data_IF_026824591145
#
_entry.id   IF_026824591145
#
_cell.length_a   1.000
_cell.length_b   1.000
_cell.length_c   1.000
_cell.angle_alpha   90.00
_cell.angle_beta   90.00
_cell.angle_gamma   90.00
#
_symmetry.space_group_name_H-M   'P 1'
#
loop_
_entity.id
_entity.type
_entity.pdbx_description
1 polymer ?
#
# COMPACT_ATOMS: atom_id res chain seq x y z
N UNK A 1 8.83 10.47 -10.06
CA UNK A 1 9.64 10.15 -8.95
C UNK A 1 9.68 8.90 -8.46
N UNK A 2 8.81 8.10 -7.39
CA UNK A 2 8.60 6.84 -7.23
C UNK A 2 9.60 5.62 -7.50
N UNK A 3 8.57 5.72 -8.64
CA UNK A 3 9.62 4.19 -9.66
C UNK A 3 10.95 4.52 -9.77
N UNK A 4 11.76 6.05 -10.16
CA UNK A 4 12.70 6.06 -10.50
C UNK A 4 13.63 6.19 -8.64
N UNK A 5 12.65 5.51 -7.87
CA UNK A 5 13.58 5.61 -6.49
C UNK A 5 13.77 4.28 -6.42
N UNK A 6 12.65 3.46 -6.94
CA UNK A 6 13.05 1.91 -6.55
C UNK A 6 13.60 1.35 -7.54
N UNK A 7 14.39 2.24 -8.87
CA UNK A 7 14.79 1.74 -9.97
C UNK A 7 16.59 2.10 -9.54
N UNK A 8 16.97 3.34 -8.64
CA UNK A 8 18.59 3.40 -8.46
C UNK A 8 18.58 3.19 -6.69
N UNK A 9 17.76 2.55 -5.94
CA UNK A 9 17.97 2.14 -4.89
C UNK A 9 18.34 0.75 -4.58
N UNK A 10 19.35 1.31 -3.61
CA UNK A 10 20.48 -0.51 -3.17
C UNK A 10 19.04 -1.23 -2.73
N UNK A 11 18.41 -0.46 -1.33
CA UNK A 11 17.47 -1.32 -0.60
C UNK A 11 16.32 -1.63 -1.27
N UNK A 12 16.39 -3.06 -2.25
CA UNK A 12 15.24 -2.79 -2.81
C UNK A 12 13.93 -3.55 -2.01
N UNK A 13 14.49 -4.43 -1.11
CA UNK A 13 13.19 -4.59 -0.18
C UNK A 13 12.36 -3.83 0.60
N UNK A 14 12.63 -2.71 0.87
CA UNK A 14 12.53 -1.39 1.27
C UNK A 14 11.47 -1.16 0.58
N UNK A 15 12.29 -0.54 -0.92
CA UNK A 15 11.25 -0.07 -1.97
C UNK A 15 10.14 -1.13 -2.23
N UNK A 16 10.12 -2.00 -2.02
CA UNK A 16 8.97 -3.11 -2.73
C UNK A 16 7.52 -2.91 -1.17
N UNK A 17 8.18 -3.03 0.13
CA UNK A 17 7.57 -2.70 1.60
C UNK A 17 6.58 -1.47 1.49
N UNK A 18 7.42 -0.34 0.78
CA UNK A 18 7.10 0.82 0.02
C UNK A 18 5.71 1.06 -0.73
N UNK A 19 6.33 0.02 -1.59
CA UNK A 19 4.30 -0.37 -2.16
C UNK A 19 3.54 -1.16 -1.26
N UNK A 20 3.51 -2.47 -0.98
CA UNK A 20 3.16 -2.80 0.02
C UNK A 20 2.29 -2.20 0.98
N UNK A 21 2.85 -1.15 1.48
CA UNK A 21 2.31 -0.24 3.14
C UNK A 21 1.39 0.54 2.27
N UNK A 22 1.88 1.36 1.11
CA UNK A 22 1.15 2.10 0.14
C UNK A 22 0.16 1.68 -0.30
N UNK A 23 -0.56 0.73 -0.70
CA UNK A 23 -1.13 -0.07 -1.19
C UNK A 23 -2.34 -1.01 0.20
N UNK A 24 -1.47 -1.19 1.48
CA UNK A 24 -2.12 -1.47 2.09
C UNK A 24 -3.00 -0.43 3.11
N UNK A 25 -2.51 1.30 3.10
CA UNK A 25 -3.34 1.86 3.35
C UNK A 25 -3.34 3.25 2.38
N UNK A 26 -4.11 2.47 1.41
CA UNK A 26 -4.50 3.10 0.11
C UNK A 26 -5.16 4.59 0.34
N UNK A 27 -4.83 5.80 -0.39
CA UNK A 27 -5.41 6.96 -1.06
C UNK A 27 -5.61 6.77 -2.14
N UNK A 28 -6.54 7.11 -3.52
CA UNK A 28 -6.79 7.79 -4.39
C UNK A 28 -6.87 9.20 -4.88
N UNK A 29 -6.07 9.37 -6.15
CA UNK A 29 -5.96 10.69 -6.59
C UNK A 29 -6.83 10.88 -7.61
N UNK A 30 -7.93 9.43 -7.90
CA UNK A 30 -8.86 9.80 -8.76
C UNK A 30 -10.07 10.79 -8.05
N UNK A 31 -10.02 11.15 -6.68
CA UNK A 31 -10.16 12.25 -6.01
C UNK A 31 -8.81 13.32 -6.24
N UNK A 32 -9.96 14.17 -6.63
CA UNK A 32 -8.78 15.26 -7.19
C UNK A 32 -8.01 16.37 -5.75
N UNK A 33 -9.00 16.24 -4.68
CA UNK A 33 -8.46 16.77 -3.68
C UNK A 33 -7.07 15.84 -3.08
N UNK A 34 -7.12 14.84 -3.07
CA UNK A 34 -5.73 14.17 -3.05
C UNK A 34 -4.79 14.40 -3.66
N UNK A 35 -4.75 14.66 -4.47
CA UNK A 35 -3.62 15.16 -5.68
C UNK A 35 -2.35 15.36 -4.97
N UNK A 36 -2.53 16.78 -4.65
CA UNK A 36 -1.50 17.50 -3.91
C UNK A 36 -0.77 16.58 -2.91
N UNK A 37 -1.32 15.66 -2.27
CA UNK A 37 -1.15 14.84 -0.93
C UNK A 37 -0.19 13.65 -1.38
N UNK A 38 -0.92 13.58 -2.62
CA UNK A 38 0.12 11.84 -2.53
C UNK A 38 0.62 10.89 -2.52
N UNK A 39 2.24 12.26 -2.85
CA UNK A 39 3.38 12.08 -3.14
C UNK A 39 3.51 12.24 -1.11
N UNK A 40 3.16 13.20 -0.91
CA UNK A 40 4.03 13.67 0.76
C UNK A 40 3.81 12.76 1.38
N UNK A 41 2.16 12.05 1.65
CA UNK A 41 1.97 11.25 2.10
C UNK A 41 2.93 9.59 1.98
N UNK A 42 2.94 8.97 0.71
CA UNK A 42 4.11 8.44 0.71
C UNK A 42 5.55 8.64 1.45
N UNK A 43 6.04 9.58 1.44
CA UNK A 43 7.28 10.02 1.47
C UNK A 43 6.96 10.37 3.65
N UNK A 44 6.03 10.85 4.25
CA UNK A 44 6.06 11.63 5.22
C UNK A 44 5.15 10.59 6.42
N UNK A 45 4.52 9.64 5.35
CA UNK A 45 3.67 8.34 6.41
C UNK A 45 4.06 7.37 6.13
N UNK A 46 4.61 6.51 5.09
CA UNK A 46 4.61 5.57 4.92
C UNK A 46 6.25 5.07 4.67
N UNK A 47 7.06 5.98 3.79
CA UNK A 47 8.53 5.77 3.99
C UNK A 47 8.97 5.79 5.61
N UNK A 48 8.79 6.52 6.26
CA UNK A 48 9.56 6.43 7.67
C UNK A 48 8.43 5.59 8.63
N UNK A 49 7.16 5.34 8.35
CA UNK A 49 6.34 4.54 9.80
C UNK A 49 6.69 2.92 9.32
N UNK A 50 7.69 2.48 8.07
CA UNK A 50 7.85 1.19 7.72
C UNK A 50 9.06 0.58 8.72
N UNK A 51 9.56 1.51 9.31
CA UNK A 51 10.82 1.05 10.42
C UNK A 51 10.53 1.28 12.23
N UNK A 52 9.33 1.73 11.83
CA UNK A 52 8.87 1.79 13.36
C UNK A 52 7.01 0.80 14.19
N UNK A 53 6.50 1.00 14.97
CA UNK A 53 5.67 0.31 15.47
C UNK A 53 4.18 0.31 14.61
N UNK A 54 3.29 -0.76 14.62
CA UNK A 54 1.76 -0.29 13.35
C UNK A 54 1.25 0.29 14.07
N UNK A 55 0.92 0.44 15.58
CA UNK A 55 0.08 1.84 15.87
C UNK A 55 0.65 3.23 15.57
N UNK A 56 1.90 3.71 15.50
CA UNK A 56 2.15 4.87 15.01
C UNK A 56 2.08 5.51 13.57
N UNK A 57 2.47 4.06 12.65
CA UNK A 57 2.22 4.23 11.25
C UNK A 57 0.61 4.65 10.86
N UNK A 58 0.11 3.44 11.88
CA UNK A 58 -1.82 3.19 11.68
C UNK A 58 -2.16 5.16 12.00
N UNK A 59 -2.06 5.77 13.27
CA UNK A 59 -2.20 7.10 13.86
C UNK A 59 -2.13 7.39 12.72
N UNK A 60 -0.81 8.14 12.40
CA UNK A 60 -0.12 9.12 11.14
C UNK A 60 -0.91 8.87 10.11
N UNK A 61 -1.50 7.82 9.34
CA UNK A 61 -2.17 7.81 8.22
C UNK A 61 -3.40 8.16 8.66
N UNK A 62 -3.83 7.82 9.81
CA UNK A 62 -5.41 8.65 10.17
C UNK A 62 -5.49 10.07 10.14
N UNK A 63 -4.50 10.71 10.71
CA UNK A 63 -4.00 11.86 10.75
C UNK A 63 -3.81 12.64 9.26
N UNK A 64 -3.03 11.97 8.54
CA UNK A 64 -2.88 12.34 7.29
C UNK A 64 -3.87 13.29 6.48
N UNK A 65 -3.73 14.51 5.80
CA UNK A 65 -4.64 15.22 5.13
C UNK A 65 -5.46 14.65 3.83
N UNK A 66 -4.38 13.78 3.01
CA UNK A 66 -4.46 12.87 2.21
C UNK A 66 -5.38 11.64 2.71
N UNK A 67 -5.11 10.98 3.84
CA UNK A 67 -6.48 9.87 4.05
C UNK A 67 -7.50 10.71 4.85
N UNK A 68 -7.85 11.74 5.01
CA UNK A 68 -9.00 12.83 5.51
C UNK A 68 -9.60 12.76 4.36
N UNK A 69 -9.18 13.41 3.50
CA UNK A 69 -9.89 13.87 2.45
C UNK A 69 -10.23 13.25 1.60
N UNK A 70 -9.38 11.69 1.24
CA UNK A 70 -10.01 10.72 0.34
C UNK A 70 -10.99 9.82 1.11
N UNK A 71 -11.44 9.60 2.34
CA UNK A 71 -12.57 9.16 3.10
C UNK A 71 -13.25 10.12 3.65
N UNK A 72 -12.91 11.43 3.23
CA UNK A 72 -14.42 12.76 3.42
C UNK A 72 -14.39 12.87 5.07
N UNK A 73 -13.30 12.37 5.96
CA UNK A 73 -13.42 12.48 6.83
C UNK A 73 -13.59 14.15 7.49
N UNK A 74 -12.40 14.85 6.74
CA UNK A 74 -12.23 16.45 7.19
C UNK A 74 -13.67 16.81 7.43
N UNK A 75 -14.54 16.62 6.51
CA UNK A 75 -16.48 17.24 6.70
C UNK A 75 -17.13 16.95 8.49
N UNK A 76 -16.52 15.20 8.59
CA UNK A 76 -17.25 14.53 9.78
C UNK A 76 -17.47 15.29 11.21
N UNK A 77 -18.82 15.44 10.92
CA UNK A 77 -19.64 16.13 12.40
C UNK A 77 -19.80 15.28 13.19
N UNK A 78 -19.95 15.56 15.02
CA UNK A 78 -20.90 14.43 15.88
C UNK A 78 -22.32 14.69 15.97
N UNK A 79 -22.99 14.02 15.41
CA UNK A 79 -24.68 14.14 15.53
C UNK A 79 -25.26 15.26 16.72
N UNK A 80 -24.57 15.52 17.75
CA UNK A 80 -24.85 16.13 19.04
C UNK A 80 -24.29 16.79 19.57
N UNK A 81 -22.77 17.15 18.32
CA UNK A 81 -21.73 18.16 18.48
C UNK A 81 -22.30 19.68 18.38
N UNK A 82 -21.81 20.62 19.04
CA UNK A 82 -22.31 22.13 18.78
C UNK A 82 -22.54 22.67 17.36
N UNK A 83 -21.38 22.01 16.35
CA UNK A 83 -21.48 22.00 14.83
C UNK A 83 -22.60 21.18 13.96
N UNK A 84 -22.63 20.08 14.85
CA UNK A 84 -23.46 19.30 13.86
C UNK A 84 -25.02 19.28 14.70
N UNK A 85 -25.69 20.24 15.58
CA UNK A 85 -26.83 20.65 15.75
C UNK A 85 -26.68 21.73 14.84
N UNK A 86 -26.03 22.79 14.56
CA UNK A 86 -26.36 23.94 13.75
C UNK A 86 -26.57 23.82 12.71
N UNK A 87 -26.19 22.47 11.93
CA UNK A 87 -25.76 22.48 10.64
C UNK A 87 -26.11 20.75 10.28
N UNK A 88 -27.11 20.08 8.88
CA UNK A 88 -27.90 19.66 8.54
C UNK A 88 -26.19 18.16 8.18
N UNK A 89 -25.28 19.02 8.53
CA UNK A 89 -23.98 18.07 8.25
C UNK A 89 -24.08 16.65 9.00
N UNK A 90 -23.82 15.33 8.29
CA UNK A 90 -23.75 14.14 9.02
C UNK A 90 -22.80 13.73 9.37
N UNK A 91 -22.69 12.48 10.21
CA UNK A 91 -21.19 11.22 10.49
C UNK A 91 -21.13 10.90 9.51
N UNK A 92 -19.53 10.94 9.24
CA UNK A 92 -19.39 10.26 7.80
C UNK A 92 -18.44 9.13 8.75
N UNK A 93 -18.84 7.89 8.27
CA UNK A 93 -18.72 6.26 8.78
C UNK A 93 -17.50 6.12 7.87
N UNK A 94 -17.05 6.45 6.98
CA UNK A 94 -16.01 5.81 5.78
C UNK A 94 -14.68 5.57 6.77
N UNK A 95 -13.91 6.40 7.39
CA UNK A 95 -12.79 6.64 7.66
C UNK A 95 -12.83 5.40 8.84
N UNK A 96 -13.85 5.25 9.91
CA UNK A 96 -13.74 4.19 10.44
C UNK A 96 -14.23 2.79 9.71
N UNK A 97 -14.80 2.67 8.94
CA UNK A 97 -15.17 1.36 8.07
C UNK A 97 -13.67 0.65 7.89
N UNK A 98 -13.24 1.72 6.88
CA UNK A 98 -11.89 1.52 6.52
C UNK A 98 -11.32 1.02 7.45
N UNK A 99 -10.72 1.55 8.70
CA UNK A 99 -9.96 0.97 9.53
C UNK A 99 -10.05 0.13 10.30
N UNK A 100 -11.09 -0.36 10.59
CA UNK A 100 -11.66 -1.61 10.69
C UNK A 100 -11.82 -2.77 9.96
N UNK A 101 -12.34 -2.36 8.80
CA UNK A 101 -12.24 -3.64 7.74
C UNK A 101 -11.03 -3.95 7.14
N UNK A 102 -10.28 -2.51 6.19
CA UNK A 102 -9.39 -2.91 5.30
C UNK A 102 -7.95 -2.82 6.17
N UNK A 103 -7.58 -1.74 7.14
CA UNK A 103 -6.30 -1.41 7.81
C UNK A 103 -6.11 -2.41 8.78
N UNK A 104 -6.83 -2.75 9.49
CA UNK A 104 -6.80 -3.45 11.05
C UNK A 104 -7.68 -5.05 11.15
N UNK A 105 -8.49 -5.13 11.42
CA UNK A 105 -9.17 -6.38 12.02
C UNK A 105 -9.59 -7.26 10.35
N UNK A 106 -9.59 -6.86 9.73
CA UNK A 106 -10.21 -7.82 8.15
C UNK A 106 -11.68 -7.55 8.44
N UNK A 107 -12.23 -7.86 7.31
CA UNK A 107 -13.94 -8.05 7.30
C UNK A 107 -14.48 -8.82 8.22
N UNK A 108 -14.03 -10.31 8.54
CA UNK A 108 -14.21 -10.85 9.69
C UNK A 108 -13.88 -10.83 11.05
N UNK A 109 -13.16 -9.63 11.22
CA UNK A 109 -12.82 -9.04 12.54
C UNK A 109 -13.87 -9.05 13.50
N UNK A 110 -15.17 -9.29 13.78
CA UNK A 110 -15.86 -9.31 14.46
C UNK A 110 -16.56 -8.23 15.16
N UNK A 111 -16.50 -6.94 14.31
CA UNK A 111 -16.79 -5.67 14.60
C UNK A 111 -18.72 -5.79 13.64
N UNK A 112 -19.07 -5.06 14.93
CA UNK A 112 -20.42 -4.74 14.09
C UNK A 112 -20.36 -3.10 13.60
N UNK A 113 -21.57 -2.99 13.12
CA UNK A 113 -22.34 -1.68 12.20
C UNK A 113 -22.08 -0.91 13.41
N UNK A 114 -22.90 -1.09 14.73
CA UNK A 114 -22.55 0.00 15.61
C UNK A 114 -21.55 0.23 16.29
N UNK A 115 -20.04 -0.99 15.99
CA UNK A 115 -18.95 -0.12 16.49
C UNK A 115 -18.14 0.61 14.84
N UNK A 116 -18.82 0.78 13.60
CA UNK A 116 -18.36 1.20 12.89
C UNK A 116 -19.09 2.91 13.24
N UNK A 117 -20.41 2.87 13.15
CA UNK A 117 -21.02 4.14 13.78
C UNK A 117 -19.76 4.76 15.25
N UNK A 118 -19.94 4.27 16.15
CA UNK A 118 -19.26 4.69 17.57
C UNK A 118 -18.12 4.78 17.22
N UNK A 119 -16.92 4.12 16.35
CA UNK A 119 -15.56 4.68 15.94
C UNK A 119 -15.56 5.96 15.19
N UNK A 120 -16.50 6.27 14.37
CA UNK A 120 -16.99 7.17 13.60
C UNK A 120 -17.33 8.31 14.42
N UNK A 121 -18.09 8.38 15.53
CA UNK A 121 -17.91 9.13 16.11
C UNK A 121 -17.31 9.91 17.34
N UNK A 122 -15.98 8.73 17.36
CA UNK A 122 -14.80 8.79 17.89
C UNK A 122 -14.04 10.24 17.24
N UNK A 123 -14.12 10.04 16.03
CA UNK A 123 -13.29 9.88 14.83
C UNK A 123 -13.75 11.52 14.61
N UNK A 124 -14.76 12.40 14.92
CA UNK A 124 -15.38 13.20 14.66
C UNK A 124 -14.52 14.37 15.16
N UNK A 125 -14.22 15.56 14.23
CA UNK A 125 -13.55 17.05 15.18
C UNK A 125 -11.77 16.98 14.73
N UNK A 126 -11.88 15.27 14.07
CA UNK A 126 -10.27 15.25 12.87
C UNK A 126 -10.62 15.88 11.84
N UNK A 127 -9.99 16.92 11.49
CA UNK A 127 -10.56 17.53 10.34
C UNK A 127 -8.96 18.37 9.90
N UNK A 128 -8.71 19.71 8.97
CA UNK A 128 -7.82 19.96 8.54
C UNK A 128 -8.57 21.73 8.64
N UNK A 129 -7.21 22.36 8.55
CA UNK A 129 -7.49 23.93 8.94
C UNK A 129 -7.71 24.40 7.62
N UNK A 130 -9.02 24.90 7.33
CA UNK A 130 -9.52 25.32 5.95
C UNK A 130 -9.37 27.00 6.25
N UNK A 131 -9.08 27.74 7.01
CA UNK A 131 -9.03 28.93 6.88
C UNK A 131 -8.20 29.04 7.76
N UNK A 132 -7.20 30.22 7.54
CA UNK A 132 -6.33 31.16 8.73
C UNK A 132 -6.66 31.31 10.20
N UNK A 133 -6.43 30.37 11.08
CA UNK A 133 -6.99 30.59 12.48
C UNK A 133 -6.23 31.85 12.72
N UNK A 134 -6.21 32.92 12.11
CA UNK A 134 -5.53 34.16 12.86
C UNK A 134 -5.90 34.40 14.70
N UNK A 135 -6.45 33.30 15.12
CA UNK A 135 -6.67 33.93 16.59
C UNK A 135 -6.62 32.62 17.79
N UNK A 136 -6.48 31.52 17.17
CA UNK A 136 -6.45 30.35 17.86
C UNK A 136 -5.75 29.49 17.68
N UNK A 137 -4.55 29.50 16.86
CA UNK A 137 -3.72 28.20 16.79
C UNK A 137 -2.66 28.92 15.82
N UNK A 138 -2.11 30.12 15.97
CA UNK A 138 -0.82 30.58 15.24
C UNK A 138 -0.32 29.81 13.97
N UNK A 139 0.34 29.02 14.41
CA UNK A 139 1.46 28.17 13.62
C UNK A 139 1.09 26.57 12.79
N UNK A 140 -0.26 26.34 12.63
CA UNK A 140 -0.95 25.97 11.92
C UNK A 140 -1.28 25.95 10.11
N UNK A 141 -0.26 25.78 9.10
CA UNK A 141 -0.38 26.10 8.15
C UNK A 141 -1.75 25.50 7.19
N UNK A 142 -2.23 25.82 6.15
CA UNK A 142 -3.54 25.81 5.90
C UNK A 142 -3.44 24.01 5.34
N UNK A 143 -4.09 23.22 5.37
CA UNK A 143 -4.33 22.05 4.98
C UNK A 143 -3.70 20.96 6.22
N UNK A 144 -3.21 21.35 7.31
CA UNK A 144 -2.54 20.82 8.07
C UNK A 144 -3.87 20.37 8.96
N UNK A 145 -3.66 18.84 9.54
CA UNK A 145 -4.35 18.34 10.62
C UNK A 145 -4.29 19.17 11.44
N UNK A 146 -6.00 19.13 12.29
CA UNK A 146 -6.64 19.23 13.82
C UNK A 146 -7.54 19.09 14.09
N UNK A 147 -7.35 18.97 15.01
CA UNK A 147 -8.51 18.62 16.37
C UNK A 147 -9.97 20.02 16.47
N UNK A 148 -10.86 19.82 15.90
CA UNK A 148 -11.78 21.07 16.23
C UNK A 148 -13.02 19.96 17.51
N UNK A 149 -13.12 20.99 18.93
CA UNK A 149 -14.03 20.59 20.13
C UNK A 149 -15.41 20.62 19.30
N UNK A 150 -15.10 21.60 18.37
CA UNK A 150 -17.24 21.63 18.31
C UNK A 150 -17.50 20.87 17.29
N UNK A 151 -16.65 20.26 16.65
CA UNK A 151 -16.95 19.33 15.85
C UNK A 151 -17.28 17.56 16.03
N UNK A 152 -16.49 17.52 17.48
CA UNK A 152 -16.51 16.30 18.07
C UNK A 152 -18.09 15.78 18.93
N UNK A 153 -18.67 14.37 18.40
CA UNK A 153 -19.26 13.89 19.33
C UNK A 153 -18.90 13.80 20.92
N UNK A 154 -19.99 14.10 22.01
CA UNK A 154 -19.64 14.43 23.27
C UNK A 154 -20.00 12.75 24.25
N UNK A 155 -19.02 12.70 24.82
CA UNK A 155 -19.68 11.60 25.86
C UNK A 155 -18.44 10.40 25.18
N UNK A 156 -18.48 9.36 26.16
CA UNK A 156 -17.97 8.03 26.02
C UNK A 156 -18.12 7.51 24.81
N UNK A 157 -17.16 6.61 24.27
CA UNK A 157 -17.57 6.00 23.21
C UNK A 157 -17.59 3.94 23.25
N UNK A 158 -18.28 2.91 23.01
CA UNK A 158 -18.11 2.01 22.89
C UNK A 158 -17.45 1.39 21.74
N UNK A 159 -16.42 0.24 21.51
CA UNK A 159 -16.05 -0.17 20.71
C UNK A 159 -15.66 -1.55 20.60
N UNK A 160 -16.35 -2.36 20.15
CA UNK A 160 -15.55 -3.84 20.09
C UNK A 160 -15.92 -4.49 21.87
N UNK A 161 -16.82 -3.95 22.12
CA UNK A 161 -17.20 -3.93 23.81
C UNK A 161 -16.35 -3.08 24.67
N UNK A 162 -15.34 -2.52 24.38
CA UNK A 162 -14.89 -1.84 25.16
C UNK A 162 -14.96 -0.27 24.92
N UNK A 163 -15.02 0.06 26.69
CA UNK A 163 -15.59 2.08 27.02
C UNK A 163 -14.63 3.05 26.72
N UNK A 164 -14.37 3.75 26.26
CA UNK A 164 -13.55 4.94 25.79
C UNK A 164 -14.12 6.42 26.18
N UNK A 165 -13.67 6.68 27.73
CA UNK A 165 -13.88 8.00 28.01
C UNK A 165 -12.71 8.92 28.33
N UNK A 166 -11.94 9.06 27.39
CA UNK A 166 -10.97 9.68 26.73
C UNK A 166 -11.69 10.97 26.02
N UNK A 167 -11.06 12.34 26.32
CA UNK A 167 -11.43 13.40 25.84
C UNK A 167 -11.04 13.85 24.61
N UNK A 168 -11.75 14.03 23.72
CA UNK A 168 -11.30 14.85 22.38
C UNK A 168 -10.87 14.00 21.72
N UNK A 169 -9.61 14.30 20.83
CA UNK A 169 -8.86 13.48 19.93
C UNK A 169 -8.20 12.53 20.48
N UNK A 170 -7.85 12.40 21.57
CA UNK A 170 -7.23 10.84 22.20
C UNK A 170 -8.52 9.92 22.65
N UNK A 171 -9.46 10.36 21.97
CA UNK A 171 -10.50 9.33 22.57
C UNK A 171 -10.34 8.11 20.66
N UNK A 172 -10.08 8.75 19.58
CA UNK A 172 -9.88 8.17 18.36
C UNK A 172 -8.46 7.51 18.41
N UNK A 173 -7.74 8.29 19.19
CA UNK A 173 -5.99 7.54 19.25
C UNK A 173 -5.83 6.47 20.05
N UNK A 174 -6.73 6.44 21.04
CA UNK A 174 -6.87 5.29 22.28
C UNK A 174 -7.40 4.17 21.68
N UNK A 175 -8.72 4.09 20.82
CA UNK A 175 -9.32 2.95 20.11
C UNK A 175 -7.91 2.34 18.87
N UNK A 176 -7.41 3.33 18.07
CA UNK A 176 -6.64 2.87 17.36
C UNK A 176 -5.44 2.52 17.21
N UNK A 177 -4.64 2.87 18.79
CA UNK A 177 -3.74 2.21 19.68
C UNK A 177 -4.17 0.52 20.19
N UNK A 178 -5.41 0.24 20.58
CA UNK A 178 -5.99 -0.95 20.68
C UNK A 178 -6.29 -1.62 19.47
N UNK A 179 -6.98 -1.11 18.56
CA UNK A 179 -6.73 -1.85 16.86
C UNK A 179 -5.69 -1.98 16.41
N UNK A 180 -4.63 -1.55 16.69
CA UNK A 180 -3.15 -1.84 16.06
C UNK A 180 -2.59 -3.14 16.54
N UNK A 181 -2.70 -3.60 18.15
CA UNK A 181 -2.20 -4.85 18.70
C UNK A 181 -3.45 -5.91 18.42
N UNK A 182 -4.55 -5.64 18.35
CA UNK A 182 -5.33 -6.53 17.80
C UNK A 182 -5.27 -8.15 17.46
N UNK A 183 -5.38 -9.30 18.16
CA UNK A 183 -4.78 -10.36 17.26
C UNK A 183 -5.30 -10.70 16.41
N UNK A 184 -6.89 -10.63 15.38
CA UNK A 184 -7.24 -10.20 14.26
C UNK A 184 -6.52 -9.31 13.41
N UNK A 185 -5.80 -8.07 13.85
CA UNK A 185 -4.83 -7.14 13.52
C UNK A 185 -3.77 -7.91 12.72
N UNK A 186 -2.85 -8.56 13.63
CA UNK A 186 -2.17 -9.33 13.55
C UNK A 186 -2.05 -10.50 12.58
N UNK A 187 -3.29 -11.16 12.44
CA UNK A 187 -3.52 -11.99 11.61
C UNK A 187 -3.82 -11.20 10.11
N UNK A 188 -4.68 -10.48 9.94
CA UNK A 188 -4.82 -9.93 8.70
C UNK A 188 -3.98 -9.17 8.23
N UNK A 189 -2.41 -8.50 8.69
CA UNK A 189 -1.62 -8.01 8.65
C UNK A 189 -0.21 -9.15 7.77
N UNK A 190 -0.44 -10.36 9.08
CA UNK A 190 0.53 -11.39 8.62
C UNK A 190 -0.09 -12.03 7.56
N UNK A 191 -1.31 -12.28 7.12
CA UNK A 191 -1.87 -12.78 5.86
C UNK A 191 -1.51 -11.90 4.63
N UNK A 192 -1.77 -10.68 4.74
CA UNK A 192 -1.57 -9.67 3.51
C UNK A 192 -0.06 -9.69 3.40
N UNK A 193 0.62 -9.50 4.01
CA UNK A 193 2.32 -9.44 3.82
C UNK A 193 3.01 -10.77 3.63
N UNK A 194 2.15 -12.35 3.79
CA UNK A 194 3.03 -13.67 3.18
C UNK A 194 2.22 -13.71 2.09
N UNK A 195 0.86 -13.52 1.67
CA UNK A 195 0.57 -12.80 0.10
C UNK A 195 1.18 -12.56 -1.01
N UNK A 196 1.72 -11.19 -0.40
CA UNK A 196 2.05 -10.18 -1.23
C UNK A 196 3.70 -11.24 -1.80
N UNK A 197 4.44 -11.11 -0.36
CA UNK A 197 5.78 -12.11 -0.39
C UNK A 197 6.10 -13.34 -0.86
N UNK A 198 4.51 -14.29 -0.43
CA UNK A 198 5.14 -15.60 -0.54
C UNK A 198 4.15 -16.30 -1.77
N UNK A 199 2.99 -16.76 -1.53
CA UNK A 199 2.36 -17.04 -2.74
C UNK A 199 0.40 -16.54 -2.71
N UNK A 200 -0.11 -16.38 -3.46
CA UNK A 200 -1.60 -15.94 -3.73
C UNK A 200 -2.27 -16.44 -2.33
N UNK A 201 -2.03 -18.23 -2.14
CA UNK A 201 -2.50 -18.83 -1.07
C UNK A 201 -1.35 -19.26 -0.06
N UNK A 202 -1.24 -18.48 0.98
CA UNK A 202 0.15 -18.15 1.67
C UNK A 202 -0.05 -19.50 2.67
N UNK A 203 1.50 -20.11 3.00
CA UNK A 203 1.58 -21.51 3.67
C UNK A 203 0.66 -20.84 5.37
N UNK A 204 -0.41 -21.62 6.16
CA UNK A 204 -0.67 -21.51 6.87
C UNK A 204 0.38 -20.98 8.22
N UNK A 205 1.56 -22.10 7.96
CA UNK A 205 3.04 -22.04 9.26
C UNK A 205 3.66 -20.27 8.85
N UNK A 206 3.64 -19.70 7.32
CA UNK A 206 4.24 -18.82 7.16
C UNK A 206 3.57 -17.91 8.01
N UNK A 207 1.92 -17.53 7.74
CA UNK A 207 1.03 -16.77 8.52
C UNK A 207 0.93 -16.63 10.06
N UNK A 208 1.25 -17.76 10.28
CA UNK A 208 1.24 -18.32 12.12
C UNK A 208 2.43 -17.71 12.47
N UNK A 209 3.73 -18.11 11.73
CA UNK A 209 5.23 -16.89 12.33
C UNK A 209 5.07 -15.60 12.54
N UNK A 210 4.29 -15.37 11.32
CA UNK A 210 4.07 -13.97 11.07
C UNK A 210 3.20 -12.98 11.82
N UNK A 211 2.03 -13.48 12.56
CA UNK A 211 1.20 -13.30 13.41
C UNK A 211 1.63 -13.05 14.34
N UNK A 212 2.55 -13.74 14.82
CA UNK A 212 2.56 -14.92 16.64
C UNK A 212 4.21 -13.12 16.50
N UNK A 213 5.00 -13.30 15.15
CA UNK A 213 6.15 -11.91 15.10
C UNK A 213 5.37 -10.82 16.10
N UNK A 214 4.91 -10.13 15.15
CA UNK A 214 3.64 -9.05 15.27
C UNK A 214 3.18 -8.96 16.91
N UNK A 215 2.55 -9.63 17.21
CA UNK A 215 1.60 -9.86 18.63
C UNK A 215 2.82 -9.85 19.61
N UNK A 216 4.43 -10.96 19.29
CA UNK A 216 4.84 -10.69 20.16
C UNK A 216 5.91 -9.63 20.60
N UNK A 217 6.26 -8.82 19.34
CA UNK A 217 6.42 -7.44 19.34
C UNK A 217 5.85 -6.28 19.44
N UNK A 218 4.53 -6.87 20.04
CA UNK A 218 3.29 -5.47 19.95
C UNK A 218 3.38 -4.00 18.48
N UNK A 219 3.45 -4.98 17.81
CA UNK A 219 3.09 -4.26 16.22
C UNK A 219 4.50 -3.60 15.57
N UNK A 220 5.24 -4.37 16.42
CA UNK A 220 6.97 -3.95 15.86
C UNK A 220 7.01 -4.51 14.18
N UNK A 221 6.75 -3.41 13.14
CA UNK A 221 7.43 -3.45 11.71
C UNK A 221 8.47 -4.43 11.57
N UNK A 222 10.01 -3.56 11.96
CA UNK A 222 11.24 -3.96 11.58
C UNK A 222 11.06 -5.91 12.22
N UNK A 223 10.52 -6.05 13.41
CA UNK A 223 10.29 -7.81 13.57
C UNK A 223 9.81 -8.21 12.60
N UNK A 224 8.26 -7.67 11.98
CA UNK A 224 7.59 -8.30 11.18
C UNK A 224 8.46 -8.38 9.93
N UNK A 225 9.39 -7.80 9.87
CA UNK A 225 10.11 -7.79 8.22
C UNK A 225 11.48 -8.52 8.13
N UNK A 226 11.73 -8.91 8.77
CA UNK A 226 13.08 -9.89 9.26
C UNK A 226 12.45 -10.67 9.83
N UNK A 227 11.03 -11.14 10.49
CA UNK A 227 10.66 -13.04 10.70
C UNK A 227 10.15 -13.32 9.32
N UNK A 228 9.54 -12.20 8.20
CA UNK A 228 9.26 -12.65 6.71
C UNK A 228 10.66 -13.26 6.10
N UNK A 229 11.61 -12.33 6.41
CA UNK A 229 13.28 -12.68 5.44
C UNK A 229 13.27 -14.21 5.96
N UNK A 230 13.19 -14.32 7.34
CA UNK A 230 14.03 -15.65 7.77
C UNK A 230 12.84 -17.02 7.46
N UNK A 231 11.79 -16.60 6.87
CA UNK A 231 11.49 -17.67 6.40
C UNK A 231 11.80 -18.72 5.21
N UNK A 232 11.65 -19.57 5.47
CA UNK A 232 12.42 -20.56 4.27
C UNK A 232 11.07 -20.80 2.90
N UNK A 233 10.16 -20.26 3.11
CA UNK A 233 8.56 -20.06 2.16
C UNK A 233 9.35 -19.11 1.09
N UNK A 234 9.64 -17.94 1.82
CA UNK A 234 9.72 -16.59 1.08
C UNK A 234 11.19 -16.95 -0.10
N UNK A 235 11.98 -18.06 -0.04
CA UNK A 235 12.74 -18.56 -0.45
C UNK A 235 12.71 -19.31 -1.57
N UNK A 236 11.76 -20.01 -1.34
CA UNK A 236 11.77 -21.30 -2.21
C UNK A 236 11.17 -21.16 -3.50
N UNK A 237 12.16 -21.81 -4.53
CA UNK A 237 12.13 -21.81 -6.18
C UNK A 237 10.88 -21.81 -6.62
N UNK A 238 9.81 -22.83 -5.89
CA UNK A 238 8.52 -23.27 -6.21
C UNK A 238 7.56 -22.21 -6.23
N UNK A 239 8.16 -21.13 -5.23
CA UNK A 239 7.28 -19.97 -5.11
C UNK A 239 6.92 -19.72 -5.86
N UNK A 240 5.60 -19.25 -6.71
CA UNK A 240 4.63 -18.86 -7.85
C UNK A 240 3.79 -17.43 -7.07
N UNK A 241 4.49 -16.64 -7.19
CA UNK A 241 4.17 -15.10 -6.94
C UNK A 241 4.00 -14.49 -8.53
N UNK A 242 2.83 -14.42 -9.53
CA UNK A 242 2.92 -13.61 -10.14
C UNK A 242 3.41 -12.11 -10.13
N UNK A 243 4.19 -11.58 -10.71
CA UNK A 243 4.37 -10.16 -10.46
C UNK A 243 3.24 -8.94 -11.07
N UNK A 244 3.41 -7.87 -10.42
CA UNK A 244 1.81 -7.36 -10.21
C UNK A 244 2.39 -6.29 -11.50
N UNK A 245 2.04 -5.44 -12.15
CA UNK A 245 2.33 -4.80 -13.43
C UNK A 245 3.70 -3.56 -12.92
N UNK A 246 3.14 -3.12 -11.53
CA UNK A 246 4.33 -2.53 -11.01
C UNK A 246 5.56 -3.04 -10.76
N UNK A 247 5.49 -4.50 -10.01
CA UNK A 247 6.96 -5.16 -9.93
C UNK A 247 7.36 -5.78 -11.33
N UNK A 248 6.63 -5.91 -12.80
CA UNK A 248 6.98 -5.85 -13.87
C UNK A 248 7.69 -4.79 -14.51
N UNK A 249 7.37 -3.66 -13.95
CA UNK A 249 7.42 -2.90 -15.00
C UNK A 249 9.25 -2.37 -13.96
N UNK A 250 9.12 -2.25 -12.63
CA UNK A 250 10.43 -1.83 -11.91
C UNK A 250 11.34 -3.41 -12.03
N UNK A 251 11.40 -4.44 -12.13
CA UNK A 251 12.60 -5.70 -12.61
C UNK A 251 12.48 -5.26 -14.10
N UNK A 252 11.79 -5.08 -14.91
CA UNK A 252 12.18 -4.99 -16.54
C UNK A 252 13.27 -4.14 -16.85
N UNK A 253 12.49 -2.73 -15.96
CA UNK A 253 14.01 -1.86 -16.34
C UNK A 253 15.29 -1.89 -15.30
N UNK A 254 15.17 -2.74 -14.46
CA UNK A 254 16.51 -3.39 -14.06
C UNK A 254 16.72 -4.15 -14.68
N UNK A 255 15.91 -5.12 -15.40
CA UNK A 255 17.26 -6.33 -16.49
C UNK A 255 17.50 -5.35 -17.54
N UNK A 256 17.08 -4.07 -18.09
CA UNK A 256 18.06 -3.55 -18.79
C UNK A 256 18.92 -2.53 -18.69
N UNK A 257 19.28 -2.39 -17.09
CA UNK A 257 20.53 -2.21 -16.05
C UNK A 257 19.69 -0.35 -16.50
N UNK A 258 18.55 0.14 -16.59
CA UNK A 258 18.10 1.53 -16.34
C UNK A 258 17.88 1.97 -15.11
N UNK A 259 18.81 2.73 -14.71
CA UNK A 259 18.63 3.65 -13.37
C UNK A 259 17.48 5.13 -13.40
N UNK A 260 17.06 4.95 -14.27
CA UNK A 260 15.94 6.12 -14.62
C UNK A 260 15.39 6.68 -15.81
N UNK A 261 14.14 6.81 -15.41
CA UNK A 261 13.35 7.00 -16.83
C UNK A 261 12.43 8.09 -16.67
N UNK A 262 12.31 8.65 -17.71
CA UNK A 262 11.21 10.11 -17.86
C UNK A 262 9.75 9.77 -17.40
N UNK A 263 9.17 10.37 -16.57
CA UNK A 263 8.12 10.48 -15.89
C UNK A 263 6.81 10.32 -17.19
N UNK A 264 6.96 10.70 -18.13
CA UNK A 264 5.82 10.61 -19.24
C UNK A 264 6.16 9.25 -19.84
N UNK A 265 7.53 8.12 -20.19
CA UNK A 265 7.38 7.17 -20.23
C UNK A 265 6.43 6.55 -19.39
N UNK A 266 7.26 6.43 -17.96
CA UNK A 266 6.50 5.74 -16.81
C UNK A 266 4.63 5.82 -16.59
N UNK A 267 4.54 6.90 -16.79
CA UNK A 267 2.97 6.90 -16.79
C UNK A 267 2.29 6.34 -17.83
N UNK A 268 2.56 6.51 -19.38
CA UNK A 268 2.47 5.51 -20.31
C UNK A 268 2.54 4.04 -19.63
N UNK A 269 3.53 3.36 -19.36
CA UNK A 269 3.70 2.02 -19.32
C UNK A 269 2.40 1.46 -18.09
N UNK A 270 2.82 2.15 -16.76
CA UNK A 270 1.90 2.31 -15.75
C UNK A 270 0.13 1.89 -16.34
N UNK A 271 -0.49 3.21 -17.42
CA UNK A 271 -1.48 3.03 -17.69
C UNK A 271 -1.80 2.02 -19.06
N UNK A 272 -0.85 1.65 -19.38
CA UNK A 272 -0.86 0.52 -20.33
C UNK A 272 -1.00 -0.60 -19.84
N UNK A 273 -0.23 -1.16 -18.79
CA UNK A 273 -0.66 -1.78 -17.71
C UNK A 273 -1.52 -2.39 -16.58
N UNK A 274 -2.58 -1.17 -16.57
CA UNK A 274 -3.49 -0.32 -15.41
C UNK A 274 -3.07 -0.82 -13.84
N UNK A 275 -2.37 -0.25 -13.46
CA UNK A 275 -1.90 0.26 -12.26
C UNK A 275 -1.21 1.46 -11.81
N UNK A 276 -1.72 2.46 -12.70
CA UNK A 276 -1.16 3.88 -11.95
C UNK A 276 -0.78 4.02 -10.41
N UNK A 277 0.30 4.59 -10.44
CA UNK A 277 0.42 4.88 -8.94
C UNK A 277 -0.44 5.86 -8.10
N UNK A 278 -0.94 5.84 -7.11
CA UNK A 278 -1.96 6.43 -6.30
C UNK A 278 -3.00 6.43 -7.17
N UNK A 279 -3.68 5.38 -8.36
CA UNK A 279 -4.89 5.29 -8.65
C UNK A 279 -5.45 4.53 -8.37
N UNK A 280 -5.53 3.37 -7.30
CA UNK A 280 -6.22 2.55 -6.53
C UNK A 280 -8.31 2.66 -6.85
N UNK A 281 -8.89 1.79 -7.65
CA UNK A 281 -9.99 2.06 -7.85
C UNK A 281 -11.32 1.84 -6.37
N UNK A 282 -10.27 1.61 -5.47
CA UNK A 282 -10.99 1.46 -4.30
C UNK A 282 -10.24 1.46 -3.04
N UNK A 283 -10.44 2.25 -1.66
CA UNK A 283 -9.70 2.23 -0.56
C UNK A 283 -9.02 0.16 -0.30
N UNK A 284 -9.48 -0.54 -0.82
CA UNK A 284 -8.96 -1.96 -0.44
C UNK A 284 -7.80 -2.20 -1.77
N UNK A 285 -7.36 -0.95 -2.28
CA UNK A 285 -5.99 -1.19 -3.23
C UNK A 285 -5.72 -1.82 -4.14
N UNK A 286 -4.48 -1.97 -4.69
CA UNK A 286 -4.38 -3.26 -5.71
C UNK A 286 -4.73 -4.64 -5.49
N UNK A 287 -5.32 -5.33 -6.31
CA UNK A 287 -5.56 -6.81 -6.29
C UNK A 287 -4.03 -7.20 -5.75
N UNK A 288 -3.85 -8.06 -5.09
CA UNK A 288 -2.40 -9.11 -4.86
C UNK A 288 -2.55 -10.06 -4.89
N UNK A 289 -3.38 -10.80 -6.25
CA UNK A 289 -3.24 -12.33 -6.48
C UNK A 289 -3.09 -12.16 -8.42
N UNK A 290 -2.28 -12.85 -8.58
CA UNK A 290 -2.21 -13.73 -10.13
C UNK A 290 -3.27 -13.07 -11.42
N UNK A 291 -4.58 -13.71 -10.62
CA UNK A 291 -5.86 -13.91 -11.20
C UNK A 291 -6.41 -12.26 -12.55
N UNK A 292 -5.80 -10.92 -11.32
CA UNK A 292 -6.17 -10.00 -11.15
C UNK A 292 -5.35 -9.19 -12.56
N UNK A 293 -4.22 -10.22 -12.59
CA UNK A 293 -3.37 -9.64 -13.57
C UNK A 293 -2.70 -10.22 -14.80
N UNK A 294 -2.54 -11.68 -14.58
CA UNK A 294 -2.71 -12.79 -15.62
C UNK A 294 -3.77 -13.19 -16.81
N UNK A 295 -4.61 -12.21 -17.42
CA UNK A 295 -5.83 -12.51 -18.08
C UNK A 295 -5.19 -12.36 -19.49
N UNK A 296 -5.88 -13.30 -20.27
CA UNK A 296 -5.17 -12.80 -21.89
C UNK A 296 -4.88 -11.48 -22.13
N UNK A 297 -5.90 -10.50 -21.86
CA UNK A 297 -5.82 -8.82 -22.32
C UNK A 297 -4.20 -8.56 -21.90
N UNK A 298 -4.08 -8.37 -20.07
CA UNK A 298 -2.89 -8.01 -19.24
C UNK A 298 -1.82 -8.63 -19.98
N UNK A 299 -1.60 -9.99 -20.49
CA UNK A 299 -0.92 -10.74 -20.81
C UNK A 299 -0.56 -10.05 -22.13
N UNK A 300 -0.89 -9.94 -23.21
CA UNK A 300 -0.93 -9.27 -24.85
C UNK A 300 -0.33 -7.97 -23.87
N UNK A 301 -0.60 -6.55 -23.14
CA UNK A 301 -0.11 -5.87 -22.79
C UNK A 301 1.33 -5.42 -22.18
N UNK A 302 1.35 -6.97 -21.46
CA UNK A 302 2.99 -6.87 -21.38
C UNK A 302 3.47 -7.01 -22.40
N UNK A 303 3.51 -8.25 -23.51
CA UNK A 303 4.02 -8.26 -24.69
C UNK A 303 4.16 -7.09 -25.41
N UNK A 304 3.44 -6.10 -25.42
CA UNK A 304 3.59 -5.15 -26.01
C UNK A 304 4.44 -3.92 -25.75
N UNK A 305 4.41 -4.23 -24.19
CA UNK A 305 5.47 -3.24 -23.24
C UNK A 305 6.79 -3.80 -23.52
N UNK A 306 6.90 -4.93 -23.70
CA UNK A 306 8.37 -5.65 -23.24
C UNK A 306 8.68 -5.76 -25.09
N UNK A 307 7.90 -5.62 -25.91
CA UNK A 307 8.12 -5.40 -27.65
C UNK A 307 8.59 -3.77 -27.55
N UNK A 308 8.14 -2.50 -26.92
CA UNK A 308 8.49 -1.31 -27.20
C UNK A 308 9.96 -0.74 -26.29
N UNK A 309 9.68 -1.70 -25.04
CA UNK A 309 11.16 -1.62 -24.30
C UNK A 309 12.60 -2.08 -25.13
N UNK A 310 12.22 -3.46 -25.83
CA UNK A 310 13.18 -4.03 -26.63
C UNK A 310 13.71 -3.41 -28.16
N UNK A 311 12.59 -2.30 -28.45
CA UNK A 311 12.77 -2.03 -30.08
C UNK A 311 13.92 -0.65 -29.21
N UNK A 312 13.48 -0.13 -28.15
CA UNK A 312 14.25 0.88 -27.28
C UNK A 312 15.35 0.97 -27.33
N UNK A 313 15.72 -0.55 -27.04
CA UNK A 313 16.90 -0.54 -25.98
C UNK A 313 17.77 -1.66 -26.33
N UNK A 314 17.28 -2.92 -26.80
CA UNK A 314 17.73 -3.67 -27.46
C UNK A 314 18.90 -4.12 -28.10
N UNK A 315 19.42 -2.95 -29.14
CA UNK A 315 20.45 -2.57 -29.60
C UNK A 315 21.37 -2.56 -28.82
N UNK A 316 21.82 -1.80 -27.26
CA UNK A 316 22.49 -1.39 -26.17
C UNK A 316 22.51 -2.35 -25.48
N UNK A 317 21.75 -3.51 -25.14
CA UNK A 317 21.99 -4.79 -24.27
C UNK A 317 22.19 -6.25 -24.68
N UNK A 318 22.91 -6.88 -24.14
CA UNK A 318 22.62 -7.94 -24.77
C UNK A 318 21.84 -9.01 -23.69
N UNK A 319 20.67 -9.79 -24.23
CA UNK A 319 19.22 -10.15 -23.52
C UNK A 319 20.05 -11.26 -22.30
N UNK A 320 21.30 -11.79 -23.63
CA UNK A 320 21.00 -13.79 -22.87
C UNK A 320 21.90 -13.55 -21.34
N UNK A 321 22.99 -12.29 -21.98
CA UNK A 321 24.02 -12.21 -20.34
C UNK A 321 23.22 -11.34 -19.60
N UNK A 322 22.72 -10.27 -19.81
CA UNK A 322 21.52 -9.81 -18.56
C UNK A 322 20.36 -10.77 -17.99
N UNK A 323 19.80 -11.64 -18.74
CA UNK A 323 18.61 -12.54 -18.41
C UNK A 323 19.67 -13.37 -17.02
N UNK A 324 21.24 -13.99 -17.66
CA UNK A 324 22.00 -14.76 -16.75
C UNK A 324 22.01 -14.12 -15.21
N UNK A 325 22.60 -12.86 -15.48
CA UNK A 325 23.16 -12.22 -14.62
C UNK A 325 21.63 -11.87 -13.05
N UNK A 326 20.61 -11.16 -13.81
CA UNK A 326 19.53 -10.95 -13.49
C UNK A 326 18.54 -12.47 -12.87
N UNK A 327 18.42 -13.52 -13.42
CA UNK A 327 17.53 -14.79 -12.81
C UNK A 327 18.41 -15.73 -12.56
N UNK A 328 20.03 -15.65 -12.85
CA UNK A 328 20.86 -16.31 -12.13
C UNK A 328 20.54 -17.83 -12.20
N UNK A 329 20.48 -18.82 -11.01
CA UNK A 329 19.79 -19.97 -10.98
C UNK A 329 18.70 -20.42 -11.43
N UNK A 330 17.61 -19.21 -11.52
CA UNK A 330 16.55 -19.85 -12.12
C UNK A 330 15.93 -19.77 -13.57
N UNK A 331 16.87 -19.33 -14.01
CA UNK A 331 16.96 -19.35 -15.45
C UNK A 331 17.35 -20.78 -16.07
N UNK A 332 16.25 -21.38 -16.60
CA UNK A 332 16.29 -22.36 -17.04
C UNK A 332 16.70 -22.73 -18.52
N UNK A 333 17.28 -23.72 -19.28
CA UNK A 333 18.28 -23.72 -20.18
C UNK A 333 17.16 -23.76 -21.25
N UNK A 334 16.08 -23.84 -21.63
CA UNK A 334 15.45 -23.62 -22.79
C UNK A 334 15.08 -22.14 -23.19
N UNK A 335 14.89 -21.35 -21.73
CA UNK A 335 14.46 -20.04 -22.05
C UNK A 335 16.08 -19.50 -22.12
N UNK A 336 16.85 -19.71 -21.96
CA UNK A 336 18.13 -19.34 -22.48
C UNK A 336 18.60 -19.52 -23.73
N UNK A 337 18.45 -20.99 -24.20
CA UNK A 337 18.48 -20.80 -25.96
C UNK A 337 17.50 -20.30 -26.22
N UNK A 338 16.00 -19.87 -25.95
CA UNK A 338 15.21 -19.18 -26.53
C UNK A 338 15.83 -17.80 -26.68
N UNK A 339 16.69 -17.11 -26.21
CA UNK A 339 16.89 -15.90 -25.91
C UNK A 339 18.48 -15.49 -26.87
N UNK A 340 19.38 -16.63 -26.55
CA UNK A 340 20.43 -16.58 -27.66
C UNK A 340 19.73 -16.81 -28.97
N UNK A 341 18.69 -17.53 -29.33
CA UNK A 341 18.58 -17.71 -30.64
C UNK A 341 17.97 -16.99 -31.51
N UNK A 342 17.31 -16.17 -30.62
CA UNK A 342 16.22 -14.08 -31.25
C UNK A 342 16.96 -14.02 -32.06
N UNK A 343 16.31 -13.84 -32.89
CA UNK A 343 16.72 -13.38 -34.81
C UNK A 343 17.27 -11.69 -34.18
N UNK A 344 16.94 -11.01 -33.34
CA UNK A 344 17.40 -9.73 -32.57
C UNK A 344 17.51 -9.55 -31.16
N UNK A 345 18.33 -8.10 -30.52
CA UNK A 345 18.20 -8.60 -29.39
C UNK A 345 16.92 -7.47 -29.02
N UNK A 346 16.31 -6.56 -29.76
CA UNK A 346 14.70 -6.49 -28.99
C UNK A 346 13.68 -7.48 -28.78
N UNK A 347 14.37 -8.75 -29.80
CA UNK A 347 13.62 -10.03 -29.76
C UNK A 347 13.78 -10.83 -28.43
N UNK A 348 15.22 -10.85 -28.07
CA UNK A 348 15.96 -11.51 -27.35
C UNK A 348 15.55 -10.84 -25.81
N UNK A 349 15.52 -9.96 -25.49
CA UNK A 349 14.63 -8.78 -24.34
C UNK A 349 13.08 -9.11 -24.46
N UNK A 350 12.60 -9.06 -25.47
CA UNK A 350 10.89 -9.38 -25.14
C UNK A 350 11.09 -10.67 -24.83
N UNK A 351 11.80 -12.01 -24.93
CA UNK A 351 11.67 -12.91 -24.72
C UNK A 351 12.04 -13.09 -23.45
N UNK A 352 13.23 -12.55 -22.57
CA UNK A 352 13.54 -12.21 -21.55
C UNK A 352 12.66 -11.92 -20.35
N UNK A 353 11.93 -10.79 -20.88
CA UNK A 353 10.95 -10.66 -19.27
C UNK A 353 9.21 -11.16 -19.79
N UNK A 354 9.25 -11.99 -20.85
CA UNK A 354 7.78 -12.48 -20.95
C UNK A 354 8.02 -14.21 -20.78
N UNK A 355 9.18 -14.79 -20.43
CA UNK A 355 9.90 -15.88 -19.56
C UNK A 355 9.01 -15.94 -18.31
N UNK A 356 8.73 -17.27 -18.24
CA UNK A 356 7.89 -17.86 -17.17
C UNK A 356 8.70 -17.66 -15.71
N UNK A 357 9.90 -17.41 -15.79
CA UNK A 357 10.74 -17.49 -15.07
C UNK A 357 11.10 -15.65 -14.54
N UNK A 358 11.06 -14.61 -15.45
CA UNK A 358 10.65 -13.29 -15.36
C UNK A 358 9.78 -12.96 -14.71
N UNK A 359 7.92 -13.75 -15.38
CA UNK A 359 6.70 -13.19 -14.77
C UNK A 359 6.62 -13.70 -13.39
N UNK A 360 7.33 -14.71 -12.80
CA UNK A 360 6.85 -15.13 -11.42
C UNK A 360 8.19 -14.66 -10.58
N UNK A 361 8.07 -15.14 -9.18
CA UNK A 361 9.09 -15.05 -8.79
C UNK A 361 8.79 -16.13 -6.99
#
# INVERSE_FOLDING_TARGET
ARTNRALSSTATFAERLVHFWANHFTISTTRVTVYPFAGLYEREVIRPGMTGGFSDLLLNVCRHPAMLLYLDQAQSRGPTSPAGQRANTGLNENLAREVLELMTLGAQGGYTQADVTEFAKALTGWTLVSKPVRERVPTLELGAFVFIPQFHEPGPRTVLGKTYAQAGEDQAAAILRDLSVHPATARTIATKLARHFISDEPPPGAVAALAAAFTRSNGSLPALHETLIGLPEAWDAQARKFKSPNDFIVSGLRLTGLNKVEDRALIAAYTQLGQVPYRAPSPKGWPDDAASWSGGDALMKRIEWAQALGQRLGSSIKPAERANDVLGPVLRPVTRQAIERAESADQGLTLALMSPEFQWR
#
